data_IF_586222600340
#
_entry.id   IF_586222600340
#
_cell.length_a   1.000
_cell.length_b   1.000
_cell.length_c   1.000
_cell.angle_alpha   90.00
_cell.angle_beta   90.00
_cell.angle_gamma   90.00
#
_symmetry.space_group_name_H-M   'P 1'
#
loop_
_entity.id
_entity.type
_entity.pdbx_description
1 polymer ?
#
# COMPACT_ATOMS: atom_id res chain seq x y z
N UNK A 1 -14.22 -19.95 -17.02
CA UNK A 1 -13.89 -18.92 -16.77
C UNK A 1 -12.86 -17.99 -15.97
N UNK A 2 -12.25 -18.44 -16.53
CA UNK A 2 -10.63 -17.55 -15.50
C UNK A 2 -10.89 -16.15 -15.49
N UNK A 3 -11.34 -16.08 -13.77
CA UNK A 3 -10.91 -14.51 -13.19
C UNK A 3 -9.81 -14.27 -13.54
N UNK A 4 -9.02 -13.60 -14.63
CA UNK A 4 -8.12 -12.74 -14.70
C UNK A 4 -8.35 -11.32 -14.07
N UNK A 5 -8.48 -11.49 -12.45
CA UNK A 5 -7.96 -10.32 -11.65
C UNK A 5 -7.32 -9.17 -12.55
N UNK A 6 -8.35 -8.42 -13.22
CA UNK A 6 -7.13 -7.68 -13.74
C UNK A 6 -6.12 -6.29 -12.82
N UNK A 7 -5.44 -6.87 -11.91
CA UNK A 7 -4.72 -5.94 -11.22
C UNK A 7 -3.77 -5.45 -12.05
N UNK A 8 -3.46 -4.31 -12.33
CA UNK A 8 -2.42 -3.64 -13.09
C UNK A 8 -0.83 -3.87 -12.36
N UNK A 9 0.27 -4.41 -13.37
CA UNK A 9 0.99 -5.33 -13.00
C UNK A 9 2.08 -4.21 -12.53
N UNK A 10 2.94 -4.94 -11.30
CA UNK A 10 3.89 -3.85 -11.03
C UNK A 10 4.57 -3.05 -12.30
N UNK A 11 5.36 -1.93 -12.04
CA UNK A 11 6.24 -1.54 -12.71
C UNK A 11 7.32 -2.77 -13.19
N UNK A 12 8.31 -3.09 -14.37
CA UNK A 12 9.09 -4.18 -14.75
C UNK A 12 9.83 -3.95 -13.36
N UNK A 13 9.99 -4.37 -12.33
CA UNK A 13 11.29 -4.51 -11.16
C UNK A 13 12.68 -5.19 -11.88
N UNK A 14 13.07 -3.96 -12.46
CA UNK A 14 14.27 -4.42 -12.76
C UNK A 14 15.34 -4.24 -11.77
N UNK A 15 15.77 -5.80 -10.95
CA UNK A 15 17.47 -5.66 -10.58
C UNK A 15 17.55 -5.39 -9.72
N UNK A 16 16.82 -4.14 -8.61
CA UNK A 16 17.62 -3.59 -7.76
C UNK A 16 16.28 -2.77 -6.88
N UNK A 17 15.46 -3.72 -6.08
CA UNK A 17 13.95 -2.52 -5.62
C UNK A 17 14.06 -2.10 -4.34
N UNK A 18 14.51 -0.60 -4.43
CA UNK A 18 14.02 -0.06 -3.20
C UNK A 18 12.77 -0.27 -2.52
N UNK A 19 12.64 -0.81 -1.66
CA UNK A 19 11.74 -1.22 -1.20
C UNK A 19 10.22 -0.15 -0.79
N UNK A 20 10.84 1.06 -0.74
CA UNK A 20 9.98 2.41 -1.07
C UNK A 20 9.35 2.51 -2.39
N UNK A 21 9.99 2.26 -3.37
CA UNK A 21 8.98 2.36 -4.95
C UNK A 21 8.29 1.10 -4.55
N UNK A 22 8.23 0.01 -4.26
CA UNK A 22 7.43 -1.07 -4.30
C UNK A 22 5.88 -0.75 -2.94
N UNK A 23 6.74 -0.11 -2.36
CA UNK A 23 5.37 0.49 -1.09
C UNK A 23 4.66 1.49 -2.30
N UNK A 24 4.99 2.23 -2.49
CA UNK A 24 4.72 3.72 -3.50
C UNK A 24 3.32 3.17 -4.34
N UNK A 25 3.58 2.12 -5.23
CA UNK A 25 3.05 1.51 -6.26
C UNK A 25 1.97 1.17 -5.35
N UNK A 26 1.84 -0.29 -4.28
CA UNK A 26 1.00 -0.87 -3.96
C UNK A 26 -0.09 0.60 -3.35
N UNK A 27 -0.09 1.36 -2.29
CA UNK A 27 -0.61 2.78 -1.82
C UNK A 27 -1.21 3.36 -3.08
N UNK A 28 -0.83 3.73 -4.41
CA UNK A 28 -1.07 3.93 -5.39
C UNK A 28 -2.69 3.27 -5.95
N UNK A 29 -1.95 2.22 -5.82
CA UNK A 29 -3.17 0.70 -6.41
C UNK A 29 -4.15 0.90 -5.23
N UNK A 30 -3.75 0.99 -4.09
CA UNK A 30 -5.45 0.72 -3.56
C UNK A 30 -6.02 1.79 -3.25
N UNK A 31 -5.49 3.23 -3.63
CA UNK A 31 -6.49 4.40 -4.29
C UNK A 31 -6.87 4.18 -5.72
N UNK A 32 -6.51 3.80 -6.77
CA UNK A 32 -7.22 3.30 -7.84
C UNK A 32 -8.16 2.37 -7.74
N UNK A 33 -7.69 1.47 -6.48
CA UNK A 33 -8.96 -0.03 -6.43
C UNK A 33 -10.11 0.99 -5.81
N UNK A 34 -9.57 2.06 -5.38
CA UNK A 34 -11.74 2.92 -5.13
C UNK A 34 -12.42 3.03 -6.07
N UNK A 35 -13.47 3.50 -5.83
CA UNK A 35 -14.88 3.45 -6.77
C UNK A 35 -14.52 4.69 -7.92
N UNK A 36 -13.74 5.53 -7.08
CA UNK A 36 -13.30 6.97 -7.54
C UNK A 36 -12.26 7.46 -7.64
N UNK A 37 -11.34 6.42 -7.50
CA UNK A 37 -9.75 6.93 -7.56
C UNK A 37 -8.85 7.75 -6.60
N UNK A 38 -9.64 7.96 -4.89
CA UNK A 38 -9.69 9.18 -5.04
C UNK A 38 -9.09 8.57 -3.02
N UNK A 39 -7.85 8.98 -2.61
CA UNK A 39 -6.97 9.28 -1.34
C UNK A 39 -7.87 9.22 -0.57
N UNK A 40 -9.07 10.46 -0.47
CA UNK A 40 -10.08 10.57 0.48
C UNK A 40 -10.97 9.53 1.12
N UNK A 41 -11.73 8.76 -0.41
CA UNK A 41 -12.60 7.54 -0.07
C UNK A 41 -11.65 6.00 0.48
N UNK A 42 -10.95 5.96 0.49
CA UNK A 42 -10.07 5.38 0.99
C UNK A 42 -9.50 5.49 2.54
N UNK A 43 -9.12 6.74 2.14
CA UNK A 43 -8.80 7.28 4.11
C UNK A 43 -10.35 7.22 5.02
N UNK A 44 -11.44 7.48 4.39
CA UNK A 44 -12.83 7.39 4.81
C UNK A 44 -13.26 5.91 4.88
N UNK A 45 -12.73 4.77 4.17
CA UNK A 45 -12.80 3.11 4.18
C UNK A 45 -12.23 2.85 5.58
N UNK A 46 -11.03 3.32 5.86
CA UNK A 46 -9.70 2.95 6.46
C UNK A 46 -10.11 3.69 7.99
N UNK A 47 -10.94 5.06 7.94
CA UNK A 47 -11.10 5.39 9.52
C UNK A 47 -9.68 6.39 9.77
N UNK A 48 -9.33 7.08 8.73
CA UNK A 48 -7.78 7.48 8.49
C UNK A 48 -8.42 9.22 7.80
N UNK A 49 -7.39 10.04 8.41
CA UNK A 49 -7.61 11.24 7.23
C UNK A 49 -6.89 10.89 5.78
N UNK A 50 -7.22 11.85 4.56
CA UNK A 50 -6.64 11.81 3.34
C UNK A 50 -5.18 11.98 3.76
N UNK A 51 -4.64 12.67 4.25
CA UNK A 51 -3.45 13.74 4.89
C UNK A 51 -2.57 12.21 5.19
N UNK A 52 -3.03 11.44 5.79
CA UNK A 52 -2.23 9.77 6.19
C UNK A 52 -1.62 9.41 5.07
N UNK A 53 -2.86 8.91 3.93
CA UNK A 53 -2.66 8.38 3.28
C UNK A 53 -1.41 9.01 2.09
N UNK A 54 -1.51 10.31 1.61
CA UNK A 54 -0.63 11.17 0.67
C UNK A 54 0.56 10.85 1.64
N UNK A 55 0.95 11.27 2.92
CA UNK A 55 2.24 11.21 3.23
C UNK A 55 2.94 9.77 3.42
N UNK A 56 1.58 8.61 3.44
CA UNK A 56 2.25 7.24 3.29
C UNK A 56 3.17 7.06 1.95
N UNK A 57 2.34 7.36 0.96
CA UNK A 57 2.78 7.27 -0.18
C UNK A 57 4.20 8.12 -0.07
N UNK A 58 4.36 9.84 -0.28
CA UNK A 58 5.26 10.35 0.04
C UNK A 58 6.68 9.79 0.76
N UNK A 59 6.37 9.00 1.39
CA UNK A 59 7.12 8.42 2.86
C UNK A 59 7.80 7.45 1.88
N UNK A 60 7.17 6.32 1.31
CA UNK A 60 7.41 4.99 0.97
C UNK A 60 7.16 4.18 2.37
N UNK A 61 6.76 4.20 3.63
CA UNK A 61 6.19 3.67 4.90
C UNK A 61 4.72 4.30 5.06
N UNK A 62 4.49 3.02 5.87
CA UNK A 62 3.55 3.75 6.86
C UNK A 62 3.16 2.87 8.46
N UNK A 63 2.79 3.24 9.43
CA UNK A 63 2.53 2.87 10.40
C UNK A 63 1.70 1.32 10.42
N UNK A 64 2.40 0.33 11.18
CA UNK A 64 1.58 -1.38 10.99
C UNK A 64 -0.16 -1.07 11.20
N UNK A 65 -0.63 -0.13 12.13
CA UNK A 65 -1.85 -0.09 12.05
C UNK A 65 -2.63 0.40 10.92
N UNK A 66 -2.11 1.04 9.86
CA UNK A 66 -2.21 1.71 8.66
C UNK A 66 -2.48 0.56 7.61
N UNK A 67 -0.87 -0.41 8.28
CA UNK A 67 -0.90 -1.61 6.92
C UNK A 67 -1.90 -2.46 7.45
N UNK A 68 -2.27 -2.68 8.69
CA UNK A 68 -3.44 -4.15 8.89
C UNK A 68 -4.82 -3.16 8.15
N UNK A 69 -5.05 -1.96 8.90
CA UNK A 69 -6.14 -1.36 8.46
C UNK A 69 -6.53 -1.91 6.35
N UNK A 70 -4.87 -1.29 5.41
CA UNK A 70 -5.41 -1.57 4.22
C UNK A 70 -5.44 -3.34 3.96
N UNK A 71 -4.56 -4.02 4.79
CA UNK A 71 -4.98 -5.79 4.57
C UNK A 71 -6.29 -6.15 4.67
N UNK A 72 -7.05 -5.69 6.05
CA UNK A 72 -8.62 -6.00 6.13
C UNK A 72 -9.20 -5.43 5.05
N UNK A 73 -8.82 -4.29 4.49
CA UNK A 73 -10.03 -3.83 3.29
C UNK A 73 -9.94 -4.45 2.18
N UNK A 74 -8.67 -4.92 1.75
CA UNK A 74 -8.26 -5.39 0.43
C UNK A 74 -8.01 -7.03 0.68
N UNK A 75 -7.79 -7.25 1.89
CA UNK A 75 -7.62 -8.97 1.60
C UNK A 75 -5.47 -9.00 1.92
N UNK A 76 -5.00 -10.01 2.85
CA UNK A 76 -4.02 -10.21 2.49
C UNK A 76 -3.36 -11.06 0.82
N UNK A 77 -4.33 -11.60 0.54
CA UNK A 77 -3.86 -11.98 -0.69
C UNK A 77 -2.99 -10.96 -1.45
N UNK A 78 -3.85 -9.59 -1.89
CA UNK A 78 -3.17 -8.82 -2.19
C UNK A 78 -2.77 -7.63 -2.04
N UNK A 79 -3.04 -7.44 -0.86
CA UNK A 79 -2.47 -6.37 0.54
C UNK A 79 -1.45 -6.71 1.35
N UNK A 80 -0.93 -7.90 1.15
CA UNK A 80 0.01 -8.33 2.75
C UNK A 80 0.48 -7.18 3.26
N UNK A 81 0.18 -6.92 4.38
CA UNK A 81 0.95 -5.94 5.80
C UNK A 81 2.29 -5.97 5.45
N UNK A 82 3.07 -6.96 5.01
CA UNK A 82 4.54 -6.93 4.97
C UNK A 82 5.15 -6.50 3.64
N UNK A 83 4.18 -6.07 2.83
CA UNK A 83 4.61 -4.73 2.06
C UNK A 83 4.88 -3.77 2.24
N UNK A 84 4.25 -2.93 3.90
CA UNK A 84 3.80 -1.59 3.97
C UNK A 84 5.00 -1.19 5.04
N UNK A 85 4.93 -2.56 5.91
CA UNK A 85 5.82 -2.57 6.96
C UNK A 85 7.62 -2.51 6.97
N UNK A 86 8.01 -1.49 6.66
CA UNK A 86 9.78 -0.89 6.57
C UNK A 86 9.93 -2.44 7.86
N UNK A 87 11.23 -3.29 7.40
CA UNK A 87 11.73 -3.64 8.50
C UNK A 87 12.29 -2.93 9.58
N UNK A 88 12.22 -3.10 11.07
CA UNK A 88 12.87 -2.37 11.92
C UNK A 88 14.57 -2.19 11.93
N UNK A 89 14.48 -0.61 11.74
CA UNK A 89 15.55 -0.56 12.15
C UNK A 89 16.58 -1.49 13.05
N UNK A 90 17.58 -2.12 12.72
CA UNK A 90 18.22 -3.23 13.76
C UNK A 90 18.99 -1.84 14.66
N UNK A 91 18.63 -2.17 16.03
CA UNK A 91 19.16 -1.71 17.22
C UNK A 91 20.50 -1.32 16.79
N UNK A 92 20.25 -0.27 17.24
CA UNK A 92 21.92 0.78 17.35
C UNK A 92 22.89 0.81 18.56
N UNK A 93 23.55 -0.30 18.10
CA UNK A 93 24.99 -0.85 19.04
C UNK A 93 25.63 0.08 19.01
#
# INVERSE_FOLDING_TARGET
MSSSSYWPKPPRLVGNTDSRELFRWHLRLAVICMDDASATTLANKLGVTPNTIYLAVHRGSCTDDLAKRIEKLFGRKYFPRELFVSEPDLPVE
#
